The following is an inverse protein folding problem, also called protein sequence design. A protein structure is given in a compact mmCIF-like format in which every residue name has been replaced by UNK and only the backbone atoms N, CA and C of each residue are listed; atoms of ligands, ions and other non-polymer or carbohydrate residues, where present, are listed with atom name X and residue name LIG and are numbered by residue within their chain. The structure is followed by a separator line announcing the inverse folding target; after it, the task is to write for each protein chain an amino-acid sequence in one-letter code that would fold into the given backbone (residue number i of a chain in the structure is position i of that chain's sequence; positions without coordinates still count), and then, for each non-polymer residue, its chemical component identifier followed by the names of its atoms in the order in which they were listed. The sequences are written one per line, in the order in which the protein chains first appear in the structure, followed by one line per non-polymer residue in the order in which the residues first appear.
data_IF_304943240547
#
_entry.id   IF_304943240547
#
_cell.length_a   1.000
_cell.length_b   1.000
_cell.length_c   1.000
_cell.angle_alpha   90.00
_cell.angle_beta   90.00
_cell.angle_gamma   90.00
#
_symmetry.space_group_name_H-M   'P 1'
#
loop_
_entity.id
_entity.type
_entity.pdbx_description
1 polymer ?
#
# COMPACT_ATOMS: atom_id res chain seq x y z
N UNK A 1 11.66 10.59 -4.98
CA UNK A 1 11.29 9.66 -4.62
C UNK A 1 12.48 8.45 -5.18
N UNK A 2 12.42 8.14 -6.12
CA UNK A 2 13.24 7.37 -7.52
C UNK A 2 14.74 7.33 -7.08
N UNK A 3 15.00 8.89 -7.22
CA UNK A 3 16.72 9.17 -7.14
C UNK A 3 16.98 8.08 -5.62
N UNK A 4 16.44 8.49 -4.51
CA UNK A 4 16.77 7.75 -3.01
C UNK A 4 16.74 6.49 -2.73
N UNK A 5 15.57 5.67 -3.32
CA UNK A 5 15.30 4.23 -3.06
C UNK A 5 15.85 3.38 -4.32
N UNK A 6 16.10 3.82 -5.13
CA UNK A 6 16.44 3.51 -6.47
C UNK A 6 17.77 3.70 -6.76
N UNK A 7 18.21 4.50 -7.20
CA UNK A 7 19.59 4.73 -6.96
C UNK A 7 20.20 5.49 -6.16
N UNK A 8 19.90 5.28 -5.08
CA UNK A 8 20.49 5.24 -3.74
C UNK A 8 21.24 6.75 -3.75
N UNK A 9 21.12 7.87 -4.58
CA UNK A 9 21.90 9.04 -4.46
C UNK A 9 21.90 9.72 -2.67
N UNK A 10 23.06 9.82 -2.20
CA UNK A 10 23.04 10.96 -1.02
C UNK A 10 22.53 11.75 -0.75
N UNK A 11 22.67 12.77 -1.90
CA UNK A 11 22.41 14.02 -1.33
C UNK A 11 20.51 14.65 -2.12
N UNK A 12 19.98 13.65 -1.91
CA UNK A 12 18.67 14.34 -2.66
C UNK A 12 17.66 14.52 -1.22
N UNK A 13 17.28 16.45 -1.69
CA UNK A 13 16.15 16.51 -0.63
C UNK A 13 14.79 16.47 -1.32
N UNK A 14 13.61 16.13 -0.91
CA UNK A 14 13.00 16.17 -1.36
C UNK A 14 11.55 16.96 -1.23
N UNK A 15 11.75 18.03 -1.39
CA UNK A 15 11.08 19.75 -0.74
C UNK A 15 9.52 19.65 -1.24
N UNK A 16 9.02 18.85 -1.70
CA UNK A 16 7.24 18.68 -2.09
C UNK A 16 7.04 17.73 -1.37
N UNK A 17 7.67 16.52 -0.60
CA UNK A 17 7.22 15.50 0.49
C UNK A 17 6.52 16.23 1.27
N UNK A 18 5.07 16.12 2.27
CA UNK A 18 4.70 16.60 3.23
C UNK A 18 5.11 15.85 4.25
N UNK A 19 5.75 15.00 4.24
CA UNK A 19 5.90 13.89 5.45
C UNK A 19 7.36 14.66 5.87
N UNK A 20 7.93 14.74 5.08
CA UNK A 20 9.31 15.29 5.14
C UNK A 20 9.17 16.87 5.44
N UNK A 21 8.64 17.79 4.93
CA UNK A 21 8.08 19.24 4.76
C UNK A 21 7.49 19.17 6.39
N UNK A 22 6.76 18.07 7.40
CA UNK A 22 6.21 18.28 8.60
C UNK A 22 7.18 17.69 9.44
N UNK A 23 8.00 16.85 9.04
CA UNK A 23 9.30 16.63 9.87
C UNK A 23 10.12 17.75 10.30
N UNK A 24 10.44 18.48 8.95
CA UNK A 24 11.47 19.42 9.28
C UNK A 24 10.53 20.93 9.76
N UNK A 25 9.33 21.00 9.45
CA UNK A 25 8.44 21.63 10.67
C UNK A 25 8.55 21.73 12.42
N UNK A 26 8.23 20.37 12.79
CA UNK A 26 8.56 19.92 14.06
C UNK A 26 10.18 19.68 14.55
N UNK A 27 10.99 19.97 13.40
CA UNK A 27 12.20 19.42 13.95
C UNK A 27 12.87 20.77 14.36
N UNK A 28 12.31 22.04 13.40
CA UNK A 28 12.39 23.15 13.84
C UNK A 28 11.79 24.09 14.72
N UNK A 29 10.88 24.10 14.93
CA UNK A 29 9.64 24.16 15.82
C UNK A 29 9.35 25.34 15.47
N UNK A 30 9.07 24.90 13.73
CA UNK A 30 8.34 26.19 13.03
C UNK A 30 6.90 26.00 13.08
N UNK A 31 6.07 27.22 12.88
CA UNK A 31 4.74 27.42 13.31
C UNK A 31 4.25 27.33 12.05
N UNK A 32 4.35 27.50 10.92
CA UNK A 32 3.91 27.10 9.31
C UNK A 32 4.50 25.77 8.86
N UNK A 33 4.22 25.37 7.69
CA UNK A 33 4.79 24.35 7.09
C UNK A 33 5.89 25.17 6.20
N UNK A 34 7.05 24.69 6.52
CA UNK A 34 7.95 25.56 5.39
C UNK A 34 8.18 25.37 3.88
N UNK A 35 8.38 26.71 3.11
CA UNK A 35 8.19 26.18 1.56
C UNK A 35 9.05 25.56 0.87
N UNK A 36 8.84 25.17 -0.08
CA UNK A 36 10.31 24.65 -1.09
C UNK A 36 11.30 25.19 -0.71
N UNK A 37 11.33 26.56 -0.77
CA UNK A 37 12.31 27.87 -1.12
C UNK A 37 13.40 27.81 0.35
N UNK A 38 12.74 27.39 1.27
CA UNK A 38 12.98 27.53 3.29
C UNK A 38 12.90 26.31 3.20
N UNK A 39 13.42 25.22 2.62
CA UNK A 39 13.44 23.90 2.92
C UNK A 39 14.70 23.80 2.51
N UNK A 40 15.26 24.38 0.90
CA UNK A 40 16.67 24.35 0.66
C UNK A 40 17.44 25.15 1.94
N UNK A 41 17.29 26.13 2.10
CA UNK A 41 18.32 26.75 3.66
C UNK A 41 18.56 26.17 4.57
N UNK A 42 17.57 25.55 5.12
CA UNK A 42 17.22 25.26 6.55
C UNK A 42 17.85 23.71 6.63
N UNK A 43 18.05 22.93 5.53
CA UNK A 43 18.74 21.31 5.01
C UNK A 43 20.26 21.42 4.38
N UNK A 44 20.37 22.70 4.29
CA UNK A 44 21.48 22.74 3.49
C UNK A 44 22.64 21.80 4.23
N UNK A 45 22.68 22.56 5.77
CA UNK A 45 23.90 21.42 6.83
C UNK A 45 23.89 19.96 6.78
N UNK A 46 22.34 19.56 5.73
CA UNK A 46 22.37 18.03 5.65
C UNK A 46 23.47 18.01 4.92
N UNK A 47 23.49 18.38 3.60
CA UNK A 47 24.33 18.19 2.50
C UNK A 47 26.09 17.17 3.32
N UNK A 48 26.69 16.44 3.09
CA UNK A 48 26.16 15.79 1.28
C UNK A 48 24.61 14.27 1.21
N UNK A 49 24.59 14.34 2.49
CA UNK A 49 23.18 13.41 3.02
C UNK A 49 21.98 13.56 3.34
N UNK A 50 21.58 14.31 2.30
CA UNK A 50 20.36 15.08 2.81
C UNK A 50 19.13 13.78 2.65
N UNK A 51 19.48 12.66 2.06
CA UNK A 51 18.33 11.80 1.68
C UNK A 51 18.50 11.04 3.28
N UNK A 52 19.34 10.95 4.20
CA UNK A 52 19.44 10.65 5.06
C UNK A 52 18.53 11.01 6.09
N UNK A 53 19.13 12.71 5.84
CA UNK A 53 17.83 13.79 6.55
C UNK A 53 16.40 13.32 6.53
N UNK A 54 16.28 13.20 5.02
CA UNK A 54 14.34 13.12 4.98
C UNK A 54 14.00 11.80 5.22
N UNK A 55 14.98 10.78 5.55
CA UNK A 55 14.63 9.30 6.09
C UNK A 55 14.03 9.42 7.18
N UNK A 56 15.20 10.35 7.87
CA UNK A 56 14.82 10.80 9.59
C UNK A 56 13.43 11.69 9.62
N UNK A 57 12.82 12.64 8.97
CA UNK A 57 11.96 12.97 9.30
C UNK A 57 10.48 12.24 8.92
N UNK A 58 10.90 11.23 8.17
CA UNK A 58 9.24 10.36 8.08
C UNK A 58 9.29 9.72 9.61
N UNK A 59 10.35 9.10 9.92
CA UNK A 59 10.52 8.67 11.50
C UNK A 59 9.76 8.84 12.49
N UNK A 60 10.42 10.68 11.95
CA UNK A 60 9.89 11.87 13.45
C UNK A 60 8.37 12.13 13.58
N UNK A 61 8.16 12.04 11.92
CA UNK A 61 6.03 12.28 12.16
C UNK A 61 5.80 11.34 12.90
N UNK A 62 6.25 9.79 12.24
CA UNK A 62 5.70 8.97 12.65
C UNK A 62 5.44 8.56 13.97
N UNK A 63 6.53 9.17 15.03
CA UNK A 63 6.93 8.59 16.66
C UNK A 63 6.15 9.84 17.18
N UNK A 64 5.76 11.23 16.78
CA UNK A 64 5.37 12.18 17.23
C UNK A 64 3.78 11.92 16.86
N UNK A 65 3.02 10.84 16.16
CA UNK A 65 1.73 10.95 15.72
C UNK A 65 1.04 11.53 17.00
N UNK A 66 0.32 12.47 16.31
CA UNK A 66 -0.84 13.16 16.86
C UNK A 66 -1.64 11.49 17.13
N UNK A 67 -2.04 10.99 18.22
CA UNK A 67 -3.31 9.96 18.01
C UNK A 67 -4.18 9.68 16.87
N UNK A 68 -3.44 9.27 15.97
CA UNK A 68 -4.80 9.22 14.52
C UNK A 68 -5.73 8.44 14.77
N UNK A 69 -6.72 9.60 14.67
CA UNK A 69 -8.17 9.16 14.61
C UNK A 69 -8.74 7.83 14.20
N UNK A 70 -7.98 7.21 14.17
CA UNK A 70 -8.30 5.41 13.97
C UNK A 70 -9.60 5.10 14.64
N UNK A 71 -9.49 5.20 16.35
CA UNK A 71 -10.27 5.09 17.25
C UNK A 71 -11.64 5.65 16.95
N UNK A 72 -11.93 6.81 16.38
CA UNK A 72 -12.67 7.31 15.83
C UNK A 72 -13.72 7.08 14.58
N UNK A 73 -13.26 6.00 14.04
CA UNK A 73 -13.81 5.44 12.61
C UNK A 73 -14.62 3.95 13.16
N UNK A 74 -14.57 3.25 14.25
CA UNK A 74 -15.34 2.00 14.61
C UNK A 74 -16.93 2.45 14.88
N UNK A 75 -17.57 3.63 14.72
CA UNK A 75 -18.32 3.69 14.31
C UNK A 75 -19.52 4.48 13.24
N UNK A 76 -18.66 3.63 12.02
CA UNK A 76 -19.61 3.19 11.03
C UNK A 76 -20.66 2.36 11.21
N UNK A 77 -22.00 2.56 12.19
CA UNK A 77 -22.86 1.58 12.01
C UNK A 77 -24.16 2.01 11.22
N UNK A 78 -23.94 2.47 9.66
CA UNK A 78 -24.72 2.22 8.98
C UNK A 78 -24.12 1.63 7.62
N UNK A 79 -24.32 0.56 7.43
CA UNK A 79 -23.74 -0.28 5.66
C UNK A 79 -25.56 -0.23 5.17
N UNK A 80 -25.37 0.54 4.27
CA UNK A 80 -26.61 0.32 3.40
C UNK A 80 -26.70 -0.73 2.05
N UNK A 81 -27.43 -1.52 1.87
CA UNK A 81 -26.86 -2.66 0.54
C UNK A 81 -27.00 -1.57 -0.82
N UNK A 82 -26.13 -1.68 -1.02
CA UNK A 82 -25.79 -1.37 -2.51
C UNK A 82 -26.92 -1.59 -3.95
N UNK A 83 -27.91 -1.21 -3.89
CA UNK A 83 -29.17 -1.34 -4.74
C UNK A 83 -28.52 -1.65 -6.80
N UNK A 84 -28.34 -2.72 -7.18
CA UNK A 84 -27.52 -2.80 -8.39
C UNK A 84 -28.68 -1.99 -9.51
N UNK A 85 -27.98 -1.13 -10.18
CA UNK A 85 -28.51 -0.69 -10.72
C UNK A 85 -27.98 -1.93 -12.82
N UNK A 86 -29.43 -1.63 -12.83
CA UNK A 86 -29.62 -1.98 -14.61
C UNK A 86 -29.16 -1.42 -15.36
N UNK A 87 -27.85 -1.91 -16.40
CA UNK A 87 -27.88 -1.38 -17.67
C UNK A 87 -27.65 -2.44 -18.61
N UNK A 88 -28.15 -3.55 -19.11
CA UNK A 88 -28.59 -4.39 -19.83
C UNK A 88 -27.34 -4.71 -21.07
N UNK A 89 -26.81 -5.89 -20.98
CA UNK A 89 -26.94 -6.31 -22.72
C UNK A 89 -27.13 -7.70 -23.02
N UNK A 90 -28.15 -7.95 -23.86
CA UNK A 90 -28.11 -9.30 -24.21
C UNK A 90 -27.24 -10.12 -25.20
N UNK A 91 -27.30 -11.03 -25.58
CA UNK A 91 -26.25 -11.81 -26.60
C UNK A 91 -24.94 -12.43 -26.04
N UNK A 92 -25.88 -13.64 -25.18
CA UNK A 92 -25.32 -14.99 -25.28
C UNK A 92 -25.97 -16.03 -24.92
N UNK A 93 -27.44 -15.99 -25.48
CA UNK A 93 -28.06 -17.52 -25.23
C UNK A 93 -28.13 -18.29 -26.63
N UNK A 94 -27.44 -18.52 -27.42
CA UNK A 94 -28.00 -19.01 -28.41
C UNK A 94 -27.17 -20.13 -28.80
N UNK A 95 -25.97 -20.95 -27.69
CA UNK A 95 -24.87 -21.69 -28.16
C UNK A 95 -25.26 -22.78 -26.69
N UNK A 96 -25.44 -24.00 -26.94
CA UNK A 96 -25.39 -25.08 -26.00
C UNK A 96 -26.81 -24.89 -25.27
N UNK A 97 -27.91 -25.26 -26.53
CA UNK A 97 -28.95 -25.98 -26.24
C UNK A 97 -28.67 -27.33 -27.36
N UNK A 98 -28.37 -28.61 -26.72
CA UNK A 98 -28.41 -29.43 -27.42
C UNK A 98 -28.37 -31.02 -26.40
N UNK A 99 -29.47 -31.54 -25.71
CA UNK A 99 -29.62 -32.80 -25.38
C UNK A 99 -28.53 -32.88 -23.51
N UNK A 100 -29.60 -33.06 -22.93
CA UNK A 100 -29.99 -33.93 -21.52
C UNK A 100 -29.44 -35.09 -20.94
N UNK A 101 -29.66 -35.60 -19.28
CA UNK A 101 -29.09 -35.94 -18.70
C UNK A 101 -29.55 -37.32 -18.40
N UNK A 102 -28.57 -38.12 -17.58
CA UNK A 102 -28.73 -39.51 -16.98
C UNK A 102 -28.30 -39.15 -16.05
N UNK A 103 -29.03 -39.94 -14.71
CA UNK A 103 -28.92 -39.88 -13.11
C UNK A 103 -27.48 -40.93 -13.51
N UNK A 104 -26.57 -40.85 -12.21
CA UNK A 104 -26.49 -41.96 -11.04
C UNK A 104 -24.95 -42.92 -10.99
N UNK A 105 -24.63 -42.90 -9.78
CA UNK A 105 -23.54 -43.85 -9.31
C UNK A 105 -22.20 -42.89 -9.54
N UNK A 106 -21.36 -42.88 -8.80
CA UNK A 106 -21.16 -43.42 -7.42
C UNK A 106 -19.81 -43.07 -6.58
N UNK A 107 -19.65 -42.83 -5.36
CA UNK A 107 -18.64 -42.66 -4.33
C UNK A 107 -17.40 -43.16 -4.91
N UNK A 108 -16.28 -42.64 -4.89
CA UNK A 108 -14.81 -43.26 -4.88
C UNK A 108 -13.50 -42.13 -4.88
N UNK A 109 -13.02 -41.59 -3.96
CA UNK A 109 -12.28 -42.04 -3.21
C UNK A 109 -11.38 -42.51 -3.61
N UNK A 110 -10.16 -41.68 -3.41
CA UNK A 110 -8.46 -42.56 -3.52
C UNK A 110 -7.79 -42.45 -4.64
N UNK A 111 -7.04 -40.59 -4.81
CA UNK A 111 -5.97 -40.97 -5.53
C UNK A 111 -5.02 -40.17 -5.63
N UNK A 112 -3.66 -40.00 -5.27
CA UNK A 112 -2.23 -39.37 -5.41
C UNK A 112 -2.42 -37.61 -4.77
N UNK A 113 -1.54 -37.98 -3.68
CA UNK A 113 -0.39 -37.10 -3.15
C UNK A 113 0.62 -37.63 -3.01
N UNK A 114 1.16 -37.66 -3.75
CA UNK A 114 2.66 -37.89 -4.24
C UNK A 114 3.95 -37.24 -5.18
N UNK A 115 4.57 -36.81 -4.43
CA UNK A 115 5.97 -36.46 -4.75
C UNK A 115 6.32 -35.07 -4.24
N UNK A 116 6.89 -34.86 -3.55
CA UNK A 116 8.18 -33.92 -3.38
C UNK A 116 9.17 -34.44 -2.05
N UNK A 117 10.46 -34.43 -2.52
CA UNK A 117 11.95 -34.42 -1.88
C UNK A 117 11.77 -35.93 -1.00
N UNK A 118 12.97 -36.86 -0.76
CA UNK A 118 14.58 -36.18 -1.14
C UNK A 118 15.24 -36.81 -0.37
N UNK A 119 16.49 -37.35 -0.36
CA UNK A 119 17.68 -37.58 0.29
C UNK A 119 17.46 -38.44 1.94
N UNK A 120 18.25 -39.18 2.25
CA UNK A 120 19.70 -39.49 1.58
C UNK A 120 19.64 -40.81 2.44
N UNK A 121 20.50 -41.80 2.39
CA UNK A 121 21.43 -42.68 3.37
C UNK A 121 22.71 -43.85 2.59
N UNK A 122 23.93 -43.69 2.98
CA UNK A 122 25.02 -44.03 2.55
C UNK A 122 26.15 -43.61 0.90
#
# INVERSE_FOLDING_TARGET
MFMIFSLHWPDVLPVSDLGVRKGVQLLYGLEELPRPSQMEQLCEKWRPYRSAGAWYMWRFVEGKGTPTTAAAAIDAGNVQPLQQIQTGQETQQHQLQLLEPINGIGNLGIFMKEKRAGLELK
#
